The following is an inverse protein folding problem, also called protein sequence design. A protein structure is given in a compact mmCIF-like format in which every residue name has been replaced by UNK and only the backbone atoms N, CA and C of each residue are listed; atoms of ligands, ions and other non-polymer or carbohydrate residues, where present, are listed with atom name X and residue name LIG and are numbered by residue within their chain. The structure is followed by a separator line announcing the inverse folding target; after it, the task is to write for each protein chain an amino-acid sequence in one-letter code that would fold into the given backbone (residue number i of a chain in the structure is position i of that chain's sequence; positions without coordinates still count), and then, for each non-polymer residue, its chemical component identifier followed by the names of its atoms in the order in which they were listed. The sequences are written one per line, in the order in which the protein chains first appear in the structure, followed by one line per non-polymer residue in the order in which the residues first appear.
data_IF_932190050826
#
_entry.id   IF_932190050826
#
_cell.length_a   1.000
_cell.length_b   1.000
_cell.length_c   1.000
_cell.angle_alpha   90.00
_cell.angle_beta   90.00
_cell.angle_gamma   90.00
#
_symmetry.space_group_name_H-M   'P 1'
#
loop_
_entity.id
_entity.type
_entity.pdbx_description
1 polymer ?
#
# COMPACT_ATOMS: atom_id res chain seq x y z
N UNK A 1 -21.08 5.52 -4.72
CA UNK A 1 -21.60 4.40 -3.91
C UNK A 1 -20.04 4.35 -3.26
N UNK A 2 -20.00 4.35 -2.06
CA UNK A 2 -18.37 4.44 -0.98
C UNK A 2 -17.94 2.96 -0.64
N UNK A 3 -17.15 2.75 -1.94
CA UNK A 3 -16.55 1.38 -1.55
C UNK A 3 -16.18 1.18 -0.61
N UNK A 4 -15.76 -0.05 0.29
CA UNK A 4 -15.76 -0.65 1.15
C UNK A 4 -14.23 -1.05 1.38
N UNK A 5 -13.05 -0.95 2.19
CA UNK A 5 -11.74 -1.38 1.98
C UNK A 5 -11.73 -2.96 1.49
N UNK A 6 -12.62 -3.33 2.81
CA UNK A 6 -12.48 -5.08 2.00
C UNK A 6 -12.73 -5.40 0.60
N UNK A 7 -14.00 -4.77 -0.06
CA UNK A 7 -14.32 -5.16 -1.24
C UNK A 7 -13.20 -4.40 -2.68
N UNK A 8 -12.58 -3.20 -1.90
CA UNK A 8 -11.66 -2.73 -2.89
C UNK A 8 -10.55 -3.88 -2.85
N UNK A 9 -10.05 -4.37 -1.67
CA UNK A 9 -8.91 -5.12 -1.98
C UNK A 9 -9.33 -6.33 -2.50
N UNK A 10 -10.25 -6.73 -2.14
CA UNK A 10 -10.87 -8.17 -2.86
C UNK A 10 -10.70 -8.06 -4.46
N UNK A 11 -11.50 -6.75 -5.02
CA UNK A 11 -11.43 -6.34 -6.38
C UNK A 11 -10.33 -6.62 -7.43
N UNK A 12 -9.01 -5.81 -6.10
CA UNK A 12 -7.58 -5.71 -6.83
C UNK A 12 -7.04 -6.78 -7.19
N UNK A 13 -7.42 -7.40 -5.87
CA UNK A 13 -6.61 -8.83 -5.94
C UNK A 13 -6.81 -10.05 -6.68
N UNK A 14 -8.47 -9.62 -7.13
CA UNK A 14 -8.76 -10.88 -8.02
C UNK A 14 -8.22 -9.59 -9.56
N UNK A 15 -8.62 -8.75 -9.61
CA UNK A 15 -7.60 -8.35 -11.31
C UNK A 15 -6.20 -8.02 -11.49
N UNK A 16 -5.74 -8.16 -10.21
CA UNK A 16 -4.20 -7.74 -10.39
C UNK A 16 -3.53 -8.97 -10.31
N UNK A 17 -2.53 -9.50 -10.98
CA UNK A 17 -1.76 -10.76 -10.05
C UNK A 17 -0.15 -10.53 -10.32
N UNK A 18 0.49 -9.29 -10.04
CA UNK A 18 1.64 -8.53 -9.94
C UNK A 18 1.71 -8.87 -8.21
N UNK A 19 0.88 -8.57 -7.63
CA UNK A 19 1.14 -8.41 -6.17
C UNK A 19 -0.47 -8.46 -5.64
N UNK A 20 -0.36 -8.30 -4.28
CA UNK A 20 -1.82 -8.35 -3.31
C UNK A 20 -2.05 -7.10 -2.76
N UNK A 21 -3.33 -6.66 -2.26
CA UNK A 21 -3.48 -5.82 -0.81
C UNK A 21 -3.35 -6.59 0.12
N UNK A 22 -3.25 -6.60 1.40
CA UNK A 22 -3.79 -7.34 2.71
C UNK A 22 -4.23 -5.90 3.50
N UNK A 23 -5.43 -6.63 4.57
CA UNK A 23 -5.56 -5.50 5.47
C UNK A 23 -5.77 -6.40 7.15
N UNK A 24 -5.40 -5.46 8.32
CA UNK A 24 -6.02 -6.63 9.66
C UNK A 24 -6.48 -5.64 10.13
N UNK A 25 -8.29 -6.16 10.81
CA UNK A 25 -8.79 -4.90 12.28
C UNK A 25 -8.29 -5.67 12.87
N UNK A 26 -8.57 -4.67 14.25
CA UNK A 26 -8.46 -4.70 15.01
C UNK A 26 -9.71 -5.53 15.50
N UNK A 27 -9.62 -6.59 16.58
CA UNK A 27 -10.30 -7.18 17.34
C UNK A 27 -11.52 -6.46 18.10
N UNK A 28 -12.65 -6.77 17.86
CA UNK A 28 -13.74 -5.42 18.22
C UNK A 28 -13.98 -3.99 18.00
N UNK A 29 -13.36 -3.43 17.02
CA UNK A 29 -13.23 -2.64 15.87
C UNK A 29 -13.43 -3.08 14.38
N UNK A 30 -14.49 -2.17 13.82
CA UNK A 30 -14.96 -2.43 12.38
C UNK A 30 -14.07 -1.38 11.64
N UNK A 31 -12.71 -1.19 12.08
CA UNK A 31 -11.82 -0.40 11.41
C UNK A 31 -10.01 -1.04 11.12
N UNK A 32 -9.79 -0.87 9.89
CA UNK A 32 -8.52 -1.61 9.86
C UNK A 32 -7.43 -0.91 10.91
N UNK A 33 -6.62 -1.59 11.33
CA UNK A 33 -5.43 -1.33 11.82
C UNK A 33 -4.16 -1.31 11.08
N UNK A 34 -4.61 -2.36 10.14
CA UNK A 34 -3.23 -2.44 9.60
C UNK A 34 -3.30 -3.11 7.87
N UNK A 35 -3.07 -2.38 6.63
CA UNK A 35 -3.25 -2.55 5.65
C UNK A 35 -1.48 -3.03 4.91
N UNK A 36 -1.34 -3.73 4.05
CA UNK A 36 -0.30 -3.73 3.18
C UNK A 36 0.06 -4.41 1.79
N UNK A 37 0.88 -4.37 1.39
CA UNK A 37 1.35 -4.87 0.24
C UNK A 37 2.16 -6.00 0.54
N UNK A 38 1.67 -7.42 -0.84
CA UNK A 38 2.89 -8.56 -1.49
C UNK A 38 3.06 -8.50 -2.41
N UNK A 39 4.11 -7.95 -3.10
CA UNK A 39 4.85 -8.02 -3.95
C UNK A 39 5.46 -9.34 -4.28
N UNK A 40 5.84 -10.64 -5.01
CA UNK A 40 6.93 -11.53 -5.48
C UNK A 40 8.16 -11.12 -5.53
N UNK A 41 8.36 -11.63 -4.22
CA UNK A 41 10.02 -11.00 -4.24
C UNK A 41 11.15 -10.83 -5.45
N UNK A 42 11.19 -12.20 -5.94
CA UNK A 42 11.38 -11.97 -7.01
C UNK A 42 11.54 -10.90 -8.32
N UNK A 43 10.17 -10.63 -8.50
CA UNK A 43 9.94 -9.34 -9.46
C UNK A 43 10.17 -7.97 -8.55
N UNK A 44 10.20 -7.90 -6.93
CA UNK A 44 10.56 -6.77 -6.62
C UNK A 44 11.80 -6.24 -6.50
N UNK A 45 12.70 -7.17 -6.61
CA UNK A 45 14.30 -6.90 -6.16
C UNK A 45 14.66 -6.18 -7.58
N UNK A 46 14.08 -5.92 -8.78
CA UNK A 46 14.00 -4.93 -9.96
C UNK A 46 13.87 -3.41 -9.75
N UNK A 47 12.50 -3.33 -8.92
CA UNK A 47 12.00 -2.30 -8.55
C UNK A 47 12.66 -1.70 -7.28
N UNK A 48 13.32 -2.38 -6.89
CA UNK A 48 14.34 -1.95 -5.48
C UNK A 48 14.93 -0.73 -5.40
N UNK A 49 14.65 0.36 -4.52
CA UNK A 49 15.92 1.29 -4.61
C UNK A 49 15.41 2.47 -3.43
N UNK A 50 16.73 2.78 -2.65
CA UNK A 50 16.26 3.55 -1.42
C UNK A 50 15.61 4.75 -1.73
N UNK A 51 15.82 5.22 -2.87
CA UNK A 51 14.87 6.37 -3.29
C UNK A 51 13.34 6.31 -3.07
N UNK A 52 13.27 5.10 -4.19
CA UNK A 52 11.87 4.60 -4.38
C UNK A 52 11.17 4.29 -2.92
N UNK A 53 11.54 3.59 -2.11
CA UNK A 53 11.27 3.49 -0.65
C UNK A 53 10.98 4.90 0.72
N UNK A 54 11.89 6.23 0.00
CA UNK A 54 11.80 7.66 1.03
C UNK A 54 10.81 8.04 0.11
N UNK A 55 10.10 7.95 -1.08
CA UNK A 55 9.07 8.25 -1.96
C UNK A 55 7.91 7.61 -1.66
N UNK A 56 8.35 6.33 -1.28
CA UNK A 56 6.73 5.53 -0.89
C UNK A 56 6.30 6.12 0.33
N UNK A 57 7.47 6.68 1.44
CA UNK A 57 6.80 7.14 2.68
C UNK A 57 6.64 8.02 2.55
N UNK A 58 7.15 8.94 1.96
CA UNK A 58 6.76 10.31 2.47
C UNK A 58 5.25 10.54 1.61
N UNK A 59 4.68 10.00 0.00
CA UNK A 59 3.54 10.37 -0.56
C UNK A 59 2.78 9.04 0.51
N UNK A 60 2.56 8.41 1.15
CA UNK A 60 1.45 7.45 1.98
C UNK A 60 1.38 8.54 2.83
N UNK A 61 2.24 8.84 3.96
CA UNK A 61 1.93 10.35 5.20
C UNK A 61 1.43 11.23 4.20
N UNK A 62 1.90 11.83 3.52
CA UNK A 62 0.92 13.21 3.06
C UNK A 62 -0.50 12.89 2.62
N UNK A 63 -0.65 12.03 1.68
CA UNK A 63 -2.02 11.39 1.18
C UNK A 63 -2.95 10.98 1.85
N UNK A 64 -2.60 10.12 2.99
CA UNK A 64 -3.10 9.79 4.35
C UNK A 64 -3.42 10.85 5.53
N UNK A 65 -2.47 12.10 4.88
CA UNK A 65 -3.40 12.82 6.20
C UNK A 65 -2.09 12.74 7.43
N UNK A 66 -1.21 12.16 7.92
CA UNK A 66 -0.65 11.24 8.87
C UNK A 66 -1.55 10.23 9.60
N UNK A 67 -2.24 9.59 9.15
CA UNK A 67 -3.42 8.29 9.31
C UNK A 67 -2.64 7.12 8.85
N UNK A 68 -1.76 7.10 7.73
CA UNK A 68 -0.94 6.22 7.88
C UNK A 68 0.18 5.74 7.49
N UNK A 69 1.18 4.81 8.00
CA UNK A 69 2.64 5.07 8.81
C UNK A 69 3.35 3.83 7.57
N UNK A 70 4.08 3.47 6.88
CA UNK A 70 4.79 2.68 6.86
C UNK A 70 5.57 1.98 7.70
N UNK A 71 5.46 1.10 8.12
CA UNK A 71 6.54 0.15 9.33
C UNK A 71 7.57 -0.71 8.69
N UNK A 72 7.35 -1.54 7.79
CA UNK A 72 8.01 -2.37 7.00
C UNK A 72 9.23 -1.53 7.20
N UNK A 73 11.03 -2.32 7.38
CA UNK A 73 11.88 -2.16 7.77
C UNK A 73 12.77 -2.38 6.36
N UNK A 74 14.11 -2.51 5.42
CA UNK A 74 14.16 -2.78 4.72
C UNK A 74 14.03 -3.58 4.56
N UNK A 75 14.58 -4.96 5.40
CA UNK A 75 14.55 -5.98 4.79
C UNK A 75 13.50 -6.61 4.84
N UNK A 76 12.27 -6.59 5.26
CA UNK A 76 10.52 -6.77 4.40
C UNK A 76 10.39 -6.24 3.31
N UNK A 77 11.05 -4.83 2.71
CA UNK A 77 10.63 -4.14 1.91
C UNK A 77 11.31 -4.95 0.76
N UNK A 78 13.07 -5.27 0.69
CA UNK A 78 13.36 -6.29 -0.11
C UNK A 78 13.01 -7.87 -0.45
N UNK A 79 12.13 -8.00 0.46
CA UNK A 79 11.14 -8.97 -0.15
C UNK A 79 9.65 -8.76 -0.38
N UNK A 80 9.36 -7.87 -1.05
CA UNK A 80 8.24 -7.13 -1.63
C UNK A 80 7.32 -7.07 -0.55
N UNK A 81 7.75 -7.16 0.68
CA UNK A 81 6.48 -6.58 1.69
C UNK A 81 7.02 -5.25 2.09
N UNK A 82 5.61 -4.94 2.16
CA UNK A 82 4.84 -3.30 2.59
C UNK A 82 4.03 -3.38 3.34
N UNK A 83 4.74 -3.16 4.95
CA UNK A 83 3.40 -3.07 5.62
C UNK A 83 3.07 -1.56 6.39
N UNK A 84 1.96 -1.18 6.32
CA UNK A 84 1.74 -0.04 7.00
C UNK A 84 0.54 0.13 7.98
N UNK A 85 0.64 0.47 9.07
CA UNK A 85 -0.39 0.69 10.29
C UNK A 85 -1.27 1.70 9.33
N UNK A 86 -2.32 1.73 9.91
CA UNK A 86 -3.41 3.11 10.42
C UNK A 86 -3.83 3.27 11.77
N UNK A 87 -3.60 5.03 11.60
CA UNK A 87 -4.50 5.35 12.85
C UNK A 87 -5.66 5.78 12.67
N UNK A 88 -6.86 4.25 12.53
CA UNK A 88 -7.93 4.31 12.85
C UNK A 88 -8.74 4.81 13.69
N UNK A 89 -8.33 4.81 14.87
CA UNK A 89 -9.28 5.58 16.05
C UNK A 89 -8.56 6.92 15.95
N UNK A 90 -7.93 7.48 14.73
CA UNK A 90 -8.05 9.23 15.26
C UNK A 90 -9.47 9.49 14.54
N UNK A 91 -10.01 10.54 15.01
CA UNK A 91 -11.07 11.44 15.01
C UNK A 91 -11.16 11.78 13.55
N UNK A 92 -10.29 11.83 12.56
CA UNK A 92 -9.95 12.25 11.49
C UNK A 92 -9.83 11.11 10.67
N UNK A 93 -10.01 10.16 10.68
CA UNK A 93 -10.08 8.33 10.11
C UNK A 93 -11.25 8.93 9.01
N UNK A 94 -10.80 8.43 7.93
CA UNK A 94 -11.90 8.18 6.52
C UNK A 94 -11.34 6.53 5.75
N UNK A 95 -11.84 6.14 5.54
CA UNK A 95 -11.52 4.81 5.29
C UNK A 95 -10.87 5.52 3.91
N UNK A 96 -11.51 6.50 2.66
CA UNK A 96 -11.68 6.35 2.00
C UNK A 96 -10.16 6.53 1.23
N UNK A 97 -9.78 7.36 2.48
CA UNK A 97 -8.10 8.24 2.31
C UNK A 97 -7.03 6.77 2.09
N UNK A 98 -7.78 5.69 2.89
CA UNK A 98 -7.14 4.12 3.29
C UNK A 98 -7.12 3.62 1.35
N UNK A 99 -7.97 3.68 1.13
CA UNK A 99 -8.08 3.10 -0.22
C UNK A 99 -8.04 4.25 -1.13
N UNK A 100 -7.80 5.36 -1.10
CA UNK A 100 -6.89 6.44 -1.98
C UNK A 100 -5.39 6.25 -2.38
N UNK A 101 -4.84 5.93 -0.75
CA UNK A 101 -3.35 5.60 -0.89
C UNK A 101 -2.90 4.21 -1.47
N UNK A 102 -3.59 3.02 -1.36
CA UNK A 102 -3.67 1.94 -2.06
C UNK A 102 -4.10 2.06 -3.15
N UNK A 103 -4.78 2.89 -3.83
CA UNK A 103 -5.35 3.09 -5.59
C UNK A 103 -3.37 3.39 -6.14
N UNK A 104 -3.47 4.67 -5.13
CA UNK A 104 -2.40 5.51 -5.70
C UNK A 104 -0.47 4.31 -6.07
N UNK A 105 -0.96 3.47 -4.66
CA UNK A 105 0.16 2.68 -4.87
C UNK A 105 0.70 1.65 -5.47
N UNK A 106 -0.91 0.87 -6.04
CA UNK A 106 -0.86 0.07 -7.31
C UNK A 106 -1.01 0.97 -8.90
N UNK A 107 -1.89 1.80 -9.33
CA UNK A 107 -1.86 2.63 -10.44
C UNK A 107 -0.89 3.16 -10.52
N UNK A 108 -0.46 3.81 -9.66
CA UNK A 108 0.87 4.94 -10.27
C UNK A 108 2.63 4.89 -9.43
N UNK A 109 2.46 4.25 -8.36
CA UNK A 109 3.78 3.83 -7.96
C UNK A 109 4.15 2.75 -8.57
N UNK A 110 3.66 1.39 -8.53
CA UNK A 110 4.18 0.44 -9.22
C UNK A 110 4.07 0.55 -10.68
N UNK A 111 2.77 1.34 -11.40
CA UNK A 111 2.71 1.27 -12.86
C UNK A 111 3.71 1.68 -13.57
N UNK A 112 4.05 3.42 -12.83
CA UNK A 112 5.11 3.96 -13.70
C UNK A 112 6.26 3.41 -13.38
N UNK A 113 6.67 2.81 -12.31
CA UNK A 113 8.50 2.23 -13.00
C UNK A 113 8.29 1.25 -13.97
N UNK A 114 7.35 0.89 -14.47
CA UNK A 114 7.01 -0.28 -15.41
C UNK A 114 7.37 0.54 -16.76
N UNK A 115 7.04 1.57 -16.96
CA UNK A 115 7.18 2.47 -18.24
C UNK A 115 8.65 3.13 -18.55
N UNK A 116 9.21 3.20 -17.31
CA UNK A 116 11.01 3.69 -17.36
C UNK A 116 12.01 2.68 -17.50
N UNK A 117 11.17 1.01 -17.37
CA UNK A 117 12.31 0.01 -18.25
C UNK A 117 12.01 -0.15 -18.92
N UNK A 118 10.55 0.29 -20.47
CA UNK A 118 10.38 -0.04 -21.22
C UNK A 118 10.92 0.78 -22.61
N UNK A 119 11.82 1.61 -21.92
CA UNK A 119 12.46 2.65 -22.89
C UNK A 119 14.01 2.64 -22.88
N UNK A 120 14.66 1.04 -22.18
CA UNK A 120 15.99 0.95 -21.78
C UNK A 120 16.13 -0.31 -22.06
#
# INVERSE_FOLDING_TARGET
MKQALKDFILDWNKSHNRFSFWSQEIPGMDRPAEVGVRYSAAKYQDFYSTDEWNRLRDIIDAKSRGTMYVVSDEYLFERGIIDIKVASSNHNYQERHVIGVLRWIGEEFFFKQEKSESYH
#
